data_IF_764691847624
#
_entry.id   IF_764691847624
#
_cell.length_a   1.000
_cell.length_b   1.000
_cell.length_c   1.000
_cell.angle_alpha   90.00
_cell.angle_beta   90.00
_cell.angle_gamma   90.00
#
_symmetry.space_group_name_H-M   'P 1'
#
loop_
_entity.id
_entity.type
_entity.pdbx_description
1 polymer ?
#
# COMPACT_ATOMS: atom_id res chain seq x y z
N UNK A 1 -18.58 8.67 10.26
CA UNK A 1 -18.03 8.05 9.25
C UNK A 1 -16.79 7.37 9.15
N UNK A 2 -16.74 5.78 9.32
CA UNK A 2 -15.54 5.21 9.09
C UNK A 2 -15.11 5.62 7.63
N UNK A 3 -13.80 6.53 7.31
CA UNK A 3 -13.02 6.39 6.20
C UNK A 3 -12.84 4.59 5.41
N UNK A 4 -13.27 3.78 5.99
CA UNK A 4 -12.67 2.22 5.36
C UNK A 4 -14.00 1.72 4.89
N UNK A 5 -15.28 2.21 5.46
CA UNK A 5 -16.73 1.12 5.24
C UNK A 5 -16.91 2.77 4.18
N UNK A 6 -16.38 3.69 3.70
CA UNK A 6 -17.11 5.20 2.82
C UNK A 6 -16.91 4.73 1.45
N UNK A 7 -17.91 4.20 0.56
CA UNK A 7 -17.82 3.81 -0.65
C UNK A 7 -17.32 4.72 -1.87
N UNK A 8 -17.53 6.23 -1.68
CA UNK A 8 -16.54 7.22 -2.18
C UNK A 8 -15.41 6.84 -2.31
N UNK A 9 -14.50 7.06 -0.88
CA UNK A 9 -13.29 6.76 -0.47
C UNK A 9 -12.86 5.54 -1.34
N UNK A 10 -13.43 4.00 -1.16
CA UNK A 10 -13.43 3.11 -1.73
C UNK A 10 -13.46 3.22 -3.58
N UNK A 11 -14.38 4.04 -4.01
CA UNK A 11 -14.43 4.23 -5.25
C UNK A 11 -13.00 4.90 -5.83
N UNK A 12 -12.51 5.69 -5.01
CA UNK A 12 -10.85 6.78 -5.09
C UNK A 12 -9.92 5.89 -5.40
N UNK A 13 -9.73 5.02 -4.32
CA UNK A 13 -9.07 3.94 -4.27
C UNK A 13 -8.65 3.07 -5.07
N UNK A 14 -9.93 1.95 -5.73
CA UNK A 14 -10.08 1.20 -6.73
C UNK A 14 -10.04 2.04 -8.27
N UNK A 15 -10.11 3.28 -8.72
CA UNK A 15 -9.78 4.33 -9.55
C UNK A 15 -8.52 4.62 -9.60
N UNK A 16 -8.03 4.10 -8.60
CA UNK A 16 -6.06 4.37 -8.30
C UNK A 16 -6.20 6.37 -8.42
N UNK A 17 -7.09 6.79 -7.97
CA UNK A 17 -6.93 8.63 -8.21
C UNK A 17 -6.97 9.05 -6.93
N UNK A 18 -5.85 8.48 -6.45
CA UNK A 18 -4.96 8.56 -4.73
C UNK A 18 -3.39 10.04 -4.95
N UNK A 19 -3.41 10.42 -5.97
CA UNK A 19 -2.46 11.76 -6.05
C UNK A 19 -2.91 12.56 -4.63
N UNK A 20 -1.52 13.28 -3.87
CA UNK A 20 -1.87 13.68 -2.38
C UNK A 20 -2.12 12.98 -1.43
N UNK A 21 -2.76 11.49 -1.63
CA UNK A 21 -2.65 10.76 -0.78
C UNK A 21 -1.45 9.79 0.23
N UNK A 22 -1.88 9.73 1.56
CA UNK A 22 -0.22 9.16 2.22
C UNK A 22 -0.22 7.77 1.42
N UNK A 23 1.37 7.53 0.96
CA UNK A 23 2.00 6.38 1.03
C UNK A 23 1.50 5.56 -0.73
N UNK A 24 -0.05 6.37 -0.93
CA UNK A 24 -0.54 5.29 -2.42
C UNK A 24 -0.74 6.46 -3.52
N UNK A 25 0.33 7.27 -3.43
CA UNK A 25 0.10 8.17 -4.63
C UNK A 25 1.27 8.19 -6.13
N UNK A 26 2.19 7.41 -5.58
CA UNK A 26 3.19 7.07 -7.07
C UNK A 26 2.59 6.35 -7.68
N UNK A 27 3.22 6.24 -9.33
CA UNK A 27 2.66 6.16 -10.28
C UNK A 27 2.18 4.39 -10.80
N UNK A 28 3.31 3.73 -10.11
CA UNK A 28 3.69 2.36 -10.03
C UNK A 28 2.13 1.60 -8.84
N UNK A 29 2.15 2.32 -7.59
CA UNK A 29 1.15 2.17 -6.63
C UNK A 29 -0.25 2.29 -7.45
N UNK A 30 -0.64 3.58 -7.85
CA UNK A 30 -2.16 3.74 -8.57
C UNK A 30 -2.42 2.66 -9.46
N UNK A 31 -1.63 2.34 -10.03
CA UNK A 31 -1.43 1.16 -11.21
C UNK A 31 -1.61 -0.27 -10.51
N UNK A 32 -1.13 -0.29 -9.35
CA UNK A 32 -1.49 -1.47 -8.50
C UNK A 32 -3.11 -1.66 -8.11
N UNK A 33 -3.27 -0.23 -7.59
CA UNK A 33 -4.27 -0.13 -6.90
C UNK A 33 -5.52 -0.30 -8.17
N UNK A 34 -5.46 0.00 -9.33
CA UNK A 34 -6.61 -0.48 -10.54
C UNK A 34 -6.45 -1.69 -10.81
N UNK A 35 -5.62 -2.12 -11.19
CA UNK A 35 -5.10 -4.03 -11.08
C UNK A 35 -6.12 -4.53 -9.99
N UNK A 36 -5.97 -4.14 -9.11
CA UNK A 36 -6.12 -5.10 -7.90
C UNK A 36 -7.76 -4.88 -7.07
N UNK A 37 -8.70 -3.50 -7.79
CA UNK A 37 -9.64 -3.31 -7.27
C UNK A 37 -9.33 -3.30 -6.25
N UNK A 38 -9.05 -2.26 -5.57
CA UNK A 38 -8.27 -2.43 -3.92
C UNK A 38 -10.22 -1.39 -3.98
N UNK A 39 -10.86 -2.50 -2.79
CA UNK A 39 -11.78 -1.84 -2.25
C UNK A 39 -12.31 -2.23 -1.01
N UNK A 40 -11.57 -2.97 -0.01
CA UNK A 40 -11.02 -2.90 1.17
C UNK A 40 -9.81 -2.72 2.38
N UNK A 41 -9.76 -3.12 3.19
CA UNK A 41 -8.62 -2.66 4.10
C UNK A 41 -7.36 -3.40 3.62
N UNK A 42 -7.48 -4.68 3.79
CA UNK A 42 -6.90 -6.26 3.63
C UNK A 42 -5.87 -5.70 2.37
N UNK A 43 -6.54 -5.67 1.49
CA UNK A 43 -6.29 -5.73 0.02
C UNK A 43 -5.05 -4.62 -0.10
N UNK A 44 -5.34 -3.51 0.85
CA UNK A 44 -4.25 -2.20 0.57
C UNK A 44 -3.46 -2.69 1.64
N UNK A 45 -3.26 -3.27 2.48
CA UNK A 45 -2.12 -3.65 3.26
C UNK A 45 -1.24 -4.62 2.16
N UNK A 46 -2.07 -5.73 1.43
CA UNK A 46 -1.45 -6.54 0.71
C UNK A 46 -0.61 -5.80 -0.13
N UNK A 47 -1.20 -5.03 -0.81
CA UNK A 47 -0.56 -4.22 -2.04
C UNK A 47 0.60 -3.51 -1.63
N UNK A 48 0.61 -2.35 -0.97
CA UNK A 48 1.95 -2.01 -0.38
C UNK A 48 3.12 -3.06 0.01
N UNK A 49 2.43 -4.08 0.40
CA UNK A 49 4.06 -5.05 0.19
C UNK A 49 4.08 -5.72 -0.60
N UNK A 50 3.23 -5.83 -1.69
CA UNK A 50 3.25 -7.02 -2.92
C UNK A 50 4.42 -5.71 -4.03
N UNK A 51 4.38 -4.32 -3.82
CA UNK A 51 4.43 -3.36 -4.62
C UNK A 51 6.43 -3.16 -4.72
N UNK A 52 6.98 -4.59 -4.14
CA UNK A 52 8.44 -3.58 -4.37
C UNK A 52 8.67 -4.78 -5.20
N UNK A 53 10.45 -4.51 -5.30
CA UNK A 53 10.93 -5.23 -7.03
C UNK A 53 10.79 -6.52 -6.96
N UNK A 54 11.55 -7.19 -5.79
CA UNK A 54 11.37 -8.48 -5.52
C UNK A 54 10.33 -9.53 -5.47
N UNK A 55 9.13 -9.20 -5.38
CA UNK A 55 7.74 -9.48 -5.38
C UNK A 55 7.48 -9.54 -6.69
N UNK A 56 8.11 -8.78 -7.37
CA UNK A 56 7.34 -7.60 -8.39
C UNK A 56 8.15 -8.88 -9.92
N UNK A 57 9.42 -9.09 -9.84
CA UNK A 57 10.47 -9.87 -10.80
C UNK A 57 10.16 -11.09 -10.23
N UNK A 58 9.74 -11.94 -9.50
CA UNK A 58 9.54 -13.58 -9.28
C UNK A 58 8.09 -13.65 -9.62
N UNK A 59 6.97 -13.08 -10.06
CA UNK A 59 5.94 -13.47 -11.07
C UNK A 59 4.96 -13.36 -9.49
N UNK A 60 5.42 -13.33 -8.87
CA UNK A 60 4.35 -13.64 -7.07
C UNK A 60 2.80 -12.70 -7.11
N UNK A 61 3.72 -10.81 -7.48
CA UNK A 61 2.72 -10.07 -7.92
C UNK A 61 1.49 -10.57 -8.64
N UNK A 62 1.66 -11.17 -9.60
CA UNK A 62 0.71 -11.60 -11.04
C UNK A 62 0.19 -12.64 -10.32
N UNK A 63 0.83 -13.32 -9.89
CA UNK A 63 -0.40 -14.34 -9.24
C UNK A 63 -0.89 -14.30 -7.95
N UNK A 64 -0.61 -12.74 -7.17
CA UNK A 64 -1.42 -12.58 -6.53
C UNK A 64 -2.84 -12.07 -7.02
N UNK A 65 -2.28 -10.84 -7.65
CA UNK A 65 -3.28 -10.23 -8.19
C UNK A 65 -4.61 -11.19 -9.39
N UNK A 66 -3.89 -12.64 -10.08
CA UNK A 66 -4.84 -13.46 -10.54
C UNK A 66 -6.04 -13.96 -9.80
N UNK A 67 -5.10 -14.85 -8.26
CA UNK A 67 -5.57 -15.46 -7.83
C UNK A 67 -6.97 -14.70 -6.93
N UNK A 68 -6.43 -13.49 -6.72
CA UNK A 68 -7.12 -12.46 -5.63
C UNK A 68 -8.53 -12.14 -6.87
N UNK A 69 -8.48 -11.84 -7.86
CA UNK A 69 -9.91 -11.61 -8.78
C UNK A 69 -10.44 -13.05 -9.26
N UNK A 70 -10.23 -14.10 -8.40
CA UNK A 70 -10.61 -15.02 -9.24
C UNK A 70 -9.91 -15.61 -10.57
N UNK A 71 -8.91 -15.20 -11.45
CA UNK A 71 -8.64 -15.61 -12.08
C UNK A 71 -8.02 -16.60 -12.58
N UNK A 72 -7.23 -17.23 -11.37
CA UNK A 72 -6.53 -18.55 -11.43
C UNK A 72 -6.93 -19.18 -9.52
N UNK A 73 -6.87 -20.47 -9.22
CA UNK A 73 -7.15 -21.26 -8.39
C UNK A 73 -5.83 -20.60 -7.04
N UNK A 74 -6.05 -20.35 -6.05
CA UNK A 74 -4.72 -20.38 -5.12
C UNK A 74 -4.62 -22.17 -4.95
N UNK A 75 -3.05 -21.92 -5.15
CA UNK A 75 -2.29 -23.05 -5.31
C UNK A 75 -1.48 -23.33 -3.94
N UNK A 76 -1.35 -24.10 -3.08
CA UNK A 76 -0.69 -24.70 -1.90
C UNK A 76 0.03 -25.70 -2.38
N UNK A 77 1.40 -25.35 -2.13
CA UNK A 77 2.24 -26.19 -2.16
C UNK A 77 1.95 -28.22 -0.77
N UNK A 78 1.39 -27.56 0.11
CA UNK A 78 1.13 -28.19 1.10
C UNK A 78 -0.13 -28.11 1.93
N UNK A 79 -0.92 -28.96 2.17
CA UNK A 79 -2.14 -28.46 2.78
C UNK A 79 -1.70 -27.73 3.87
N UNK A 80 -0.87 -27.63 4.76
CA UNK A 80 -0.39 -26.61 6.20
C UNK A 80 -0.17 -25.68 5.83
N UNK A 81 0.02 -24.73 4.62
CA UNK A 81 0.23 -23.85 3.92
C UNK A 81 -1.04 -23.30 3.67
N UNK A 82 -2.21 -23.95 3.28
CA UNK A 82 -3.20 -22.84 3.18
C UNK A 82 -4.12 -22.23 4.24
N UNK A 83 -4.02 -22.79 5.54
CA UNK A 83 -3.71 -22.59 7.23
C UNK A 83 -3.25 -21.15 7.59
N UNK A 84 -1.92 -20.55 6.95
CA UNK A 84 -1.26 -19.72 7.00
C UNK A 84 -1.53 -18.85 6.10
N UNK A 85 -1.19 -19.09 4.76
CA UNK A 85 -1.63 -18.27 3.15
C UNK A 85 -2.41 -17.86 2.71
N UNK A 86 -3.77 -18.67 3.28
CA UNK A 86 -5.20 -18.57 3.14
C UNK A 86 -5.73 -17.01 2.79
N UNK A 87 -5.46 -16.27 3.70
CA UNK A 87 -5.60 -14.50 3.51
C UNK A 87 -5.22 -14.03 2.23
N UNK A 88 -3.55 -15.01 1.49
CA UNK A 88 -2.95 -14.15 0.87
C UNK A 88 -2.80 -14.93 -0.54
N UNK A 89 -4.15 -15.81 -0.79
CA UNK A 89 -4.28 -16.66 -1.62
C UNK A 89 -2.91 -17.54 -2.32
N UNK A 90 -2.27 -18.49 -1.16
CA UNK A 90 -0.99 -19.24 -1.25
C UNK A 90 0.63 -18.21 -1.95
N UNK A 91 0.48 -17.03 -1.66
CA UNK A 91 1.02 -16.09 -1.60
C UNK A 91 2.29 -16.00 -0.69
N UNK A 92 3.35 -15.87 -0.20
CA UNK A 92 4.15 -14.96 0.62
C UNK A 92 4.06 -13.80 0.73
N UNK A 93 3.50 -13.10 1.21
CA UNK A 93 3.26 -11.44 0.77
C UNK A 93 3.71 -10.37 2.67
N UNK A 94 4.29 -11.23 3.48
CA UNK A 94 4.98 -10.50 4.39
C UNK A 94 5.48 -11.04 5.39
N UNK A 95 6.42 -10.78 6.37
CA UNK A 95 7.63 -10.85 6.87
C UNK A 95 6.70 -11.95 8.18
N UNK A 96 5.78 -11.75 8.46
CA UNK A 96 5.11 -12.98 8.98
C UNK A 96 5.10 -13.91 7.97
N UNK A 97 4.70 -13.97 7.17
CA UNK A 97 4.36 -15.64 6.33
C UNK A 97 5.17 -16.16 6.54
N UNK A 98 6.49 -16.03 6.43
CA UNK A 98 7.57 -16.63 6.37
C UNK A 98 7.88 -17.21 8.13
N UNK A 99 7.39 -16.42 9.05
CA UNK A 99 7.51 -17.18 10.51
C UNK A 99 6.61 -18.22 10.15
N UNK A 100 5.34 -18.27 9.75
CA UNK A 100 4.34 -19.20 10.35
C UNK A 100 4.42 -20.28 9.28
N UNK A 101 4.80 -20.02 8.15
CA UNK A 101 5.54 -21.03 6.92
C UNK A 101 6.92 -22.23 7.57
N UNK A 102 7.76 -21.25 8.05
CA UNK A 102 9.28 -21.80 8.61
C UNK A 102 8.41 -22.98 10.09
N UNK A 103 7.36 -22.46 11.10
CA UNK A 103 6.79 -22.88 12.00
C UNK A 103 5.84 -24.35 11.75
N UNK A 104 4.99 -23.89 10.68
CA UNK A 104 3.85 -24.87 10.47
C UNK A 104 4.21 -25.94 9.28
N UNK A 105 5.27 -25.37 8.49
CA UNK A 105 5.89 -26.63 7.53
C UNK A 105 6.85 -27.59 7.99
N UNK A 106 7.69 -26.75 8.89
CA UNK A 106 8.86 -27.09 9.17
C UNK A 106 8.85 -27.50 10.76
N UNK A 107 8.58 -27.03 11.51
CA UNK A 107 8.32 -27.41 12.74
C UNK A 107 9.19 -26.44 14.00
N UNK A 108 9.70 -25.17 13.03
CA UNK A 108 10.54 -24.17 13.95
C UNK A 108 9.63 -23.74 14.97
N UNK A 109 10.35 -23.79 15.72
CA UNK A 109 9.93 -22.78 17.01
C UNK A 109 10.02 -21.40 16.63
N UNK A 110 9.06 -20.56 17.05
CA UNK A 110 8.53 -19.08 16.52
C UNK A 110 9.79 -18.23 16.99
N UNK A 111 10.57 -18.53 17.49
CA UNK A 111 12.12 -17.55 17.88
C UNK A 111 13.05 -18.35 17.02
N UNK A 112 13.34 -19.45 16.71
CA UNK A 112 13.88 -20.13 15.47
C UNK A 112 13.29 -19.50 13.74
N UNK A 113 12.13 -19.77 13.62
CA UNK A 113 11.36 -18.62 12.38
C UNK A 113 11.78 -17.13 12.74
N UNK A 114 11.49 -16.69 13.69
CA UNK A 114 12.15 -15.00 13.39
C UNK A 114 13.61 -15.22 12.96
N UNK A 115 14.38 -16.00 13.62
CA UNK A 115 15.65 -15.96 13.46
C UNK A 115 15.85 -16.06 11.93
N UNK A 116 15.28 -16.90 11.43
CA UNK A 116 15.41 -16.97 9.60
C UNK A 116 15.04 -15.88 9.44
N UNK A 117 13.78 -15.35 9.59
CA UNK A 117 13.59 -14.13 8.82
C UNK A 117 14.41 -13.01 8.70
N UNK A 118 15.04 -12.77 9.93
CA UNK A 118 16.10 -11.76 9.85
C UNK A 118 17.28 -12.27 9.58
N UNK A 119 17.65 -13.64 9.69
CA UNK A 119 18.88 -14.09 8.15
C UNK A 119 18.80 -13.88 7.13
N UNK A 120 17.23 -13.82 6.55
CA UNK A 120 16.87 -13.51 5.27
C UNK A 120 17.15 -12.22 4.92
N UNK A 121 16.93 -11.18 5.86
CA UNK A 121 17.13 -9.86 5.54
C UNK A 121 18.28 -9.42 5.57
N UNK A 122 19.11 -9.96 6.17
CA UNK A 122 20.82 -9.86 6.68
C UNK A 122 21.80 -10.93 5.60
N UNK A 123 22.01 -10.02 4.18
CA UNK A 123 22.33 -10.85 2.92
C UNK A 123 24.12 -10.62 3.64
N UNK A 124 24.57 -11.00 4.82
CA UNK A 124 26.14 -11.40 4.89
C UNK A 124 26.23 -12.45 6.17
N UNK A 125 25.24 -13.49 6.22
CA UNK A 125 25.93 -14.57 7.06
C UNK A 125 25.26 -15.74 7.00
N UNK A 126 26.00 -16.43 5.67
CA UNK A 126 25.77 -17.50 5.13
C UNK A 126 25.99 -18.93 5.42
N UNK A 127 26.23 -18.94 6.65
CA UNK A 127 26.51 -20.41 7.69
C UNK A 127 25.27 -20.52 8.74
N UNK A 128 24.91 -19.27 8.90
CA UNK A 128 23.29 -19.14 9.36
C UNK A 128 22.41 -19.21 8.35
N UNK A 129 22.64 -18.82 7.08
CA UNK A 129 21.38 -19.19 6.27
C UNK A 129 21.24 -20.87 6.24
N UNK A 130 22.49 -21.37 5.82
CA UNK A 130 22.43 -22.48 5.41
C UNK A 130 21.86 -23.63 6.82
N UNK A 131 22.11 -23.37 7.65
CA UNK A 131 21.95 -23.86 8.73
C UNK A 131 20.20 -23.77 8.86
N UNK A 132 19.63 -22.86 8.31
CA UNK A 132 18.10 -22.79 9.03
C UNK A 132 17.21 -23.51 7.49
N UNK A 133 18.36 -23.00 6.03
CA UNK A 133 17.84 -24.36 5.28
C UNK A 133 17.63 -25.61 5.50
N UNK A 134 18.83 -26.38 6.10
CA UNK A 134 18.73 -27.82 6.17
C UNK A 134 17.37 -28.15 7.70
N UNK A 135 17.70 -27.05 8.68
CA UNK A 135 16.60 -27.07 9.20
C UNK A 135 15.30 -27.57 9.16
N UNK A 136 15.24 -26.46 8.05
CA UNK A 136 13.69 -26.78 7.02
C UNK A 136 13.32 -27.51 6.66
N UNK A 137 14.37 -27.89 5.35
CA UNK A 137 13.85 -28.95 4.84
C UNK A 137 14.01 -29.83 5.36
N UNK A 138 14.78 -30.64 6.28
CA UNK A 138 14.70 -31.92 6.90
C UNK A 138 13.31 -31.98 8.17
N UNK A 139 13.42 -30.39 9.00
CA UNK A 139 11.83 -30.46 9.01
C UNK A 139 10.57 -30.54 8.80
N UNK A 140 10.80 -30.47 7.63
CA UNK A 140 9.61 -30.59 7.00
C UNK A 140 9.31 -31.94 6.14
N UNK A 141 10.33 -32.55 5.57
CA UNK A 141 10.38 -34.31 5.61
C UNK A 141 10.18 -34.72 6.38
N UNK A 142 10.28 -34.67 7.77
CA UNK A 142 10.18 -35.57 8.68
C UNK A 142 8.58 -35.37 9.45
N UNK A 143 8.17 -34.44 8.95
CA UNK A 143 6.60 -33.91 9.02
C UNK A 143 6.02 -34.30 7.64
N UNK A 144 6.31 -34.95 6.57
CA UNK A 144 5.52 -36.05 5.56
C UNK A 144 5.60 -34.92 4.46
N UNK A 145 6.26 -33.90 4.22
CA UNK A 145 6.63 -32.84 2.56
C UNK A 145 7.51 -34.12 1.99
N UNK A 146 7.33 -34.12 0.70
CA UNK A 146 8.35 -34.46 -0.12
C UNK A 146 9.55 -33.36 -0.38
N UNK A 147 10.46 -34.20 -0.42
CA UNK A 147 11.70 -33.31 -0.56
C UNK A 147 12.16 -32.22 -1.32
N UNK A 148 11.39 -32.28 -2.51
CA UNK A 148 11.69 -31.57 -4.12
C UNK A 148 10.02 -30.35 -3.40
N UNK A 149 9.36 -30.72 -2.94
CA UNK A 149 8.41 -29.74 -2.75
C UNK A 149 8.78 -28.85 -1.32
N UNK A 150 9.54 -29.52 -0.15
CA UNK A 150 10.39 -28.26 0.66
C UNK A 150 11.31 -27.61 0.26
N UNK A 151 12.09 -28.22 -0.89
CA UNK A 151 13.19 -27.27 -1.62
C UNK A 151 12.61 -26.08 -2.11
N UNK A 152 11.43 -26.83 -2.94
CA UNK A 152 10.82 -25.29 -3.99
C UNK A 152 10.23 -24.09 -2.59
N UNK A 153 9.31 -24.64 -1.52
CA UNK A 153 9.16 -23.67 -0.57
C UNK A 153 10.02 -22.98 -0.41
N UNK A 154 11.01 -23.24 0.22
CA UNK A 154 12.35 -22.86 0.97
C UNK A 154 13.24 -21.64 -0.51
N UNK A 155 13.12 -22.11 -1.60
CA UNK A 155 13.22 -21.24 -2.76
C UNK A 155 12.80 -20.18 -2.58
N UNK A 156 11.23 -20.20 -2.75
CA UNK A 156 10.06 -19.20 -2.76
C UNK A 156 10.63 -18.25 -1.73
N UNK A 157 10.75 -19.00 -0.46
CA UNK A 157 11.17 -18.12 1.25
C UNK A 157 12.33 -17.36 0.66
N UNK A 158 13.78 -18.09 -0.01
CA UNK A 158 14.30 -17.02 0.05
C UNK A 158 14.50 -16.11 -1.28
N UNK A 159 13.77 -16.06 -2.40
CA UNK A 159 13.10 -15.13 -3.05
C UNK A 159 12.72 -13.83 -2.56
N UNK A 160 11.76 -14.42 -1.64
CA UNK A 160 11.01 -13.16 -0.63
C UNK A 160 11.81 -12.44 0.31
N UNK A 161 12.75 -13.21 0.81
CA UNK A 161 13.33 -12.46 2.15
C UNK A 161 14.00 -11.37 2.38
N UNK A 162 14.61 -11.19 1.32
CA UNK A 162 15.26 -9.78 0.71
C UNK A 162 14.16 -8.40 0.95
N UNK A 163 12.76 -8.63 0.57
CA UNK A 163 11.95 -7.90 -0.12
C UNK A 163 10.26 -7.73 0.96
N UNK A 164 10.28 -9.08 1.99
CA UNK A 164 9.18 -9.00 2.41
C UNK A 164 8.92 -7.82 3.60
N UNK A 165 7.60 -7.57 4.03
CA UNK A 165 7.42 -6.24 4.57
C UNK A 165 6.29 -6.80 5.76
N UNK A 166 7.02 -6.12 6.88
CA UNK A 166 6.14 -6.29 8.13
C UNK A 166 4.63 -5.76 7.95
N UNK A 167 3.62 -6.73 8.27
CA UNK A 167 1.90 -6.67 7.85
C UNK A 167 1.45 -5.31 8.94
N UNK A 168 2.18 -5.37 9.89
CA UNK A 168 1.42 -4.43 10.98
C UNK A 168 2.11 -2.93 10.71
N UNK A 169 3.20 -2.98 10.08
CA UNK A 169 3.77 -1.52 9.52
C UNK A 169 2.93 -1.50 8.19
N UNK A 170 2.56 -2.09 7.39
CA UNK A 170 1.84 -1.34 6.35
C UNK A 170 0.23 -1.80 6.93
N UNK A 171 -0.48 -2.46 7.89
CA UNK A 171 -1.59 -1.73 8.37
C UNK A 171 -2.03 -0.21 8.70
N UNK A 172 -0.31 0.02 9.54
CA UNK A 172 -0.83 1.22 10.45
C UNK A 172 -0.98 2.27 9.14
N UNK A 173 0.15 2.34 7.85
CA UNK A 173 0.51 3.14 6.66
C UNK A 173 -1.47 2.96 5.85
N UNK A 174 -1.81 1.82 5.70
CA UNK A 174 -3.15 1.07 5.07
C UNK A 174 -3.92 2.38 5.96
N UNK A 175 -4.28 2.57 6.85
CA UNK A 175 -5.25 3.37 7.70
C UNK A 175 -5.35 4.76 7.37
N UNK A 176 -3.83 5.22 7.20
CA UNK A 176 -3.52 7.31 7.03
C UNK A 176 -4.03 7.24 6.22
N UNK A 177 -3.44 6.09 4.54
CA UNK A 177 -3.76 6.03 3.27
C UNK A 177 -5.56 6.54 3.12
N UNK A 178 -6.54 5.58 3.87
CA UNK A 178 -7.69 5.67 4.02
C UNK A 178 -8.37 7.08 4.42
N UNK A 179 -7.74 7.58 5.26
CA UNK A 179 -8.15 8.43 6.33
C UNK A 179 -7.92 9.86 5.09
N UNK A 180 -6.71 9.82 4.51
CA UNK A 180 -6.00 10.56 3.58
C UNK A 180 -6.94 11.08 2.27
N UNK A 181 -7.38 9.56 1.84
CA UNK A 181 -8.27 9.40 0.41
C UNK A 181 -9.70 9.90 1.22
N UNK A 182 -10.44 9.64 1.90
CA UNK A 182 -11.63 10.20 2.68
C UNK A 182 -11.30 12.04 2.72
N UNK A 183 -10.17 12.73 3.27
CA UNK A 183 -10.35 13.35 3.09
C UNK A 183 -10.20 14.28 1.62
N UNK A 184 -9.61 13.41 1.08
CA UNK A 184 -9.83 13.74 -0.58
C UNK A 184 -11.42 13.55 -1.04
N UNK A 185 -11.80 13.07 -0.94
CA UNK A 185 -13.40 12.95 -1.15
C UNK A 185 -13.97 13.55 -0.71
N UNK A 186 -14.24 14.00 0.39
CA UNK A 186 -15.29 15.36 1.57
C UNK A 186 -14.72 16.30 1.36
N UNK A 187 -13.76 16.94 1.29
CA UNK A 187 -12.97 18.18 1.61
C UNK A 187 -11.91 18.21 0.36
N UNK A 188 -12.23 17.76 -1.55
CA UNK A 188 -11.38 18.24 -1.91
C UNK A 188 -10.49 19.40 -1.63
N UNK A 189 -10.93 20.50 -1.71
CA UNK A 189 -10.19 21.94 -2.13
C UNK A 189 -9.26 21.67 -0.18
N UNK A 190 -9.69 22.06 0.96
CA UNK A 190 -9.17 21.77 2.03
C UNK A 190 -7.86 21.14 1.99
N UNK A 191 -8.11 19.75 1.50
CA UNK A 191 -7.46 18.37 1.34
C UNK A 191 -6.01 18.89 0.13
N UNK A 192 -6.62 19.51 -0.62
CA UNK A 192 -5.44 20.18 -2.22
C UNK A 192 -4.89 21.26 -1.86
N UNK A 193 -5.61 21.83 -0.70
CA UNK A 193 -4.73 23.40 -0.24
C UNK A 193 -3.49 22.97 0.38
N UNK A 194 -3.50 21.50 1.78
CA UNK A 194 -2.94 21.14 2.68
C UNK A 194 -1.61 20.52 2.49
N UNK A 195 -2.08 19.80 0.89
CA UNK A 195 -0.75 19.11 0.10
C UNK A 195 -0.06 19.98 -0.74
N UNK A 196 -0.58 21.20 -1.07
CA UNK A 196 -0.17 22.16 -1.62
C UNK A 196 1.11 23.01 -0.42
N UNK A 197 0.45 23.30 0.74
CA UNK A 197 0.85 24.21 1.39
C UNK A 197 2.15 23.33 1.99
N UNK A 198 2.14 21.84 2.24
CA UNK A 198 2.97 21.08 2.51
C UNK A 198 4.43 21.00 2.11
N UNK A 199 4.22 21.79 0.96
CA UNK A 199 4.88 21.58 -0.62
C UNK A 199 5.09 19.84 -1.36
N UNK A 200 3.83 19.54 -1.15
CA UNK A 200 3.71 18.36 -1.96
C UNK A 200 4.26 16.95 -1.04
N UNK A 201 4.33 16.11 -1.58
CA UNK A 201 4.70 14.48 -1.58
C UNK A 201 5.76 14.40 -2.51
N UNK A 202 5.11 12.96 -3.33
CA UNK A 202 5.95 12.52 -4.87
C UNK A 202 5.58 13.07 -5.87
N UNK A 203 5.27 14.45 -5.90
CA UNK A 203 5.76 15.30 -7.12
C UNK A 203 5.38 16.67 -6.46
N UNK A 204 5.89 17.78 -7.92
CA UNK A 204 5.75 19.24 -7.32
C UNK A 204 4.59 19.72 -7.00
N UNK A 205 4.67 20.64 -6.39
CA UNK A 205 3.54 21.70 -5.77
C UNK A 205 2.12 21.57 -7.61
N UNK A 206 3.46 22.17 -8.31
CA UNK A 206 2.47 22.61 -9.85
C UNK A 206 1.61 21.13 -10.03
N UNK A 207 2.53 19.90 -9.79
CA UNK A 207 1.72 18.45 -10.38
C UNK A 207 0.17 18.51 -9.72
N UNK A 208 0.17 19.14 -8.08
CA UNK A 208 -0.63 18.81 -7.48
C UNK A 208 -1.34 19.85 -7.41
N UNK A 209 -1.67 21.28 -8.17
CA UNK A 209 -2.52 22.24 -8.81
C UNK A 209 -3.11 21.73 -10.03
N UNK A 210 -2.52 20.78 -10.66
CA UNK A 210 -3.17 20.30 -12.13
C UNK A 210 -3.91 19.17 -11.51
N UNK A 211 -3.66 18.63 -10.70
CA UNK A 211 -4.28 17.75 -10.02
C UNK A 211 -6.18 18.22 -9.10
N UNK A 212 -5.90 18.94 -8.92
CA UNK A 212 -7.06 19.59 -7.98
C UNK A 212 -7.97 20.23 -9.21
N UNK A 213 -7.51 20.72 -10.60
CA UNK A 213 -8.13 21.35 -11.53
C UNK A 213 -8.59 19.96 -12.34
N UNK A 214 -8.35 18.88 -12.61
CA UNK A 214 -8.72 17.44 -12.67
C UNK A 214 -9.49 16.94 -12.02
N UNK A 215 -10.05 17.25 -10.95
CA UNK A 215 -10.94 17.29 -9.68
C UNK A 215 -12.09 17.95 -9.57
N UNK A 216 -11.85 18.49 -10.70
CA UNK A 216 -13.01 20.31 -10.99
C UNK A 216 -12.69 21.15 -10.06
N UNK A 217 -11.96 21.35 -9.21
CA UNK A 217 -11.79 22.47 -8.35
C UNK A 217 -11.43 23.92 -9.18
N UNK A 218 -11.80 24.60 -8.91
CA UNK A 218 -11.56 26.73 -9.31
C UNK A 218 -9.99 26.52 -8.75
N UNK A 219 -8.98 26.89 -9.30
CA UNK A 219 -8.11 27.45 -9.16
C UNK A 219 -7.82 28.95 -9.39
N UNK A 220 -7.81 29.96 -8.16
CA UNK A 220 -7.68 31.22 -7.95
C UNK A 220 -5.92 31.68 -8.13
N UNK A 221 -5.67 32.65 -8.77
CA UNK A 221 -4.30 33.32 -8.64
C UNK A 221 -3.92 34.18 -7.38
N UNK A 222 -3.11 34.21 -6.80
CA UNK A 222 -2.31 34.92 -5.29
C UNK A 222 -3.54 36.35 -5.80
N UNK A 223 -4.07 37.13 -4.54
CA UNK A 223 -4.69 38.28 -4.84
C UNK A 223 -4.16 38.87 -3.21
N UNK A 224 -4.13 40.34 -3.42
CA UNK A 224 -3.27 40.92 -2.32
C UNK A 224 -4.10 41.27 -1.42
N UNK A 225 -5.68 41.03 -1.50
CA UNK A 225 -6.42 41.38 -0.45
C UNK A 225 -7.03 40.00 0.03
N UNK A 226 -6.86 38.98 -0.54
CA UNK A 226 -7.55 37.78 -0.45
C UNK A 226 -6.82 36.29 -0.08
N UNK A 227 -5.77 36.57 -0.59
CA UNK A 227 -4.78 35.50 -0.27
C UNK A 227 -4.06 35.24 1.39
N UNK A 228 -3.86 34.54 1.90
CA UNK A 228 -3.27 34.29 3.35
C UNK A 228 -1.55 33.84 2.74
N UNK A 229 -0.83 33.57 3.71
CA UNK A 229 0.87 33.19 3.54
C UNK A 229 0.39 31.46 3.33
N UNK A 230 -0.15 30.83 3.12
CA UNK A 230 -0.43 29.68 2.60
C UNK A 230 -1.50 29.48 1.98
N UNK A 231 -1.75 28.63 0.62
CA UNK A 231 -2.84 27.79 0.28
C UNK A 231 -3.92 27.48 0.57
N UNK A 232 -5.21 28.28 0.79
CA UNK A 232 -6.56 27.89 1.20
C UNK A 232 -7.33 27.58 0.62
N UNK A 233 -8.33 26.18 0.93
CA UNK A 233 -9.12 25.63 0.14
C UNK A 233 -10.24 25.84 1.19
N UNK A 234 -11.16 26.43 0.26
CA UNK A 234 -13.01 27.05 0.79
C UNK A 234 -14.01 26.31 0.24
N UNK A 235 -14.76 25.74 0.74
CA UNK A 235 -16.09 24.86 0.02
C UNK A 235 -17.10 26.38 -0.55
N UNK A 236 -17.48 25.71 -1.55
CA UNK A 236 -18.78 26.09 -2.27
C UNK A 236 -19.53 26.22 -0.75
N UNK A 237 -20.29 27.96 -1.11
CA UNK A 237 -21.45 28.21 0.03
C UNK A 237 -22.39 28.92 -1.38
N UNK A 238 -23.51 28.06 -0.70
CA UNK A 238 -24.39 28.62 -2.30
C UNK A 238 -25.48 29.41 -1.21
N UNK A 239 -25.31 29.76 -0.15
CA UNK A 239 -25.96 30.87 0.75
C UNK A 239 -25.36 32.00 1.06
N UNK A 240 -23.71 32.21 0.63
CA UNK A 240 -22.58 33.18 0.57
C UNK A 240 -23.16 34.44 -0.46
N UNK A 241 -23.16 35.56 -0.35
CA UNK A 241 -22.94 36.79 -0.79
C UNK A 241 -22.26 36.33 -2.54
N UNK A 242 -22.36 36.41 -3.61
CA UNK A 242 -21.80 36.76 -4.85
C UNK A 242 -20.34 37.33 -4.76
N UNK A 243 -20.14 37.91 -3.85
CA UNK A 243 -18.79 38.67 -3.74
C UNK A 243 -17.71 37.90 -2.73
N UNK A 244 -18.66 37.15 -1.72
CA UNK A 244 -18.00 36.05 -0.62
C UNK A 244 -17.80 35.05 -1.36
N UNK A 245 -19.01 33.75 -2.65
CA UNK A 245 -18.25 33.18 -3.42
C UNK A 245 -18.99 33.31 -4.81
N UNK A 246 -17.91 34.56 -5.56
CA UNK A 246 -18.12 34.66 -6.06
C UNK A 246 -18.45 33.47 -7.59
N UNK A 247 -17.74 32.07 -7.04
CA UNK A 247 -17.99 30.92 -8.39
C UNK A 247 -18.85 30.08 -7.78
N UNK A 248 -19.57 29.91 -6.90
CA UNK A 248 -20.67 29.25 -5.86
C UNK A 248 -19.94 27.65 -6.55
N UNK A 249 -18.69 27.29 -6.04
CA UNK A 249 -17.87 26.13 -6.36
C UNK A 249 -17.00 26.04 -5.21
N UNK A 250 -16.27 24.80 -4.83
CA UNK A 250 -15.36 24.43 -4.29
C UNK A 250 -13.78 25.36 -4.72
N UNK A 251 -13.63 25.87 -4.31
CA UNK A 251 -11.94 26.76 -4.60
C UNK A 251 -10.80 26.35 -4.09
N UNK A 252 -9.82 26.89 -4.64
CA UNK A 252 -8.29 26.86 -4.19
C UNK A 252 -7.82 27.92 -4.11
N UNK A 253 -7.93 29.23 -3.56
CA UNK A 253 -6.81 30.44 -2.84
C UNK A 253 -5.48 29.77 -3.09
N UNK A 254 -4.51 30.49 -4.06
CA UNK A 254 -2.90 30.48 -4.23
C UNK A 254 -2.94 31.58 -3.25
N UNK A 255 -2.04 31.02 -2.25
CA UNK A 255 -1.02 31.59 -1.46
C UNK A 255 -0.31 33.12 -1.75
N UNK A 256 -0.19 34.37 -1.06
CA UNK A 256 0.92 35.36 -1.87
C UNK A 256 2.41 35.21 -1.39
N UNK A 257 2.99 34.34 -2.63
CA UNK A 257 4.44 33.75 -2.25
C UNK A 257 5.34 34.89 -0.84
N UNK A 258 5.67 34.24 -0.22
CA UNK A 258 7.14 34.11 -0.30
C UNK A 258 7.95 33.65 -0.89
N UNK A 259 8.38 34.69 -1.68
CA UNK A 259 10.19 34.62 -2.38
C UNK A 259 10.78 34.42 -1.29
N UNK A 260 11.31 32.90 -0.93
CA UNK A 260 12.64 32.98 -0.14
C UNK A 260 13.68 32.21 -1.11
#
# INVERSE_FOLDING_TARGET
IDPLEDEATRALMRAGQTIGCFYVESPGMRALLQKLQVDDFETLVAASSIIRPGVSDSGMMKAYIDRRLGREEPVYPLPAMREVLGDTFGVMVYQEDVIKVANRVAGLSLGQADGLRRCMSKKRDWEAFDKYKKMFIEGAVERGAPRAVAQEIWRQMESFGGYAFCKAHSASFAVISYRTAYLKVHFPAQFMAAVIANRGGFYSAAEYVEEARRMGLCILGPDVNQSGKETEGKLADPAAPSWEDPLGQPALYAAHGRSR
#
